data_IF_458461540030
#
_entry.id   IF_458461540030
#
_cell.length_a   1.000
_cell.length_b   1.000
_cell.length_c   1.000
_cell.angle_alpha   90.00
_cell.angle_beta   90.00
_cell.angle_gamma   90.00
#
_symmetry.space_group_name_H-M   'P 1'
#
loop_
_entity.id
_entity.type
_entity.pdbx_description
1 polymer ?
#
# COMPACT_ATOMS: atom_id res chain seq x y z
N UNK A 1 -7.69 -46.97 23.92
CA UNK A 1 -8.17 -46.33 24.51
C UNK A 1 -7.73 -45.23 26.07
N UNK A 2 -8.62 -44.02 25.78
CA UNK A 2 -8.02 -43.13 26.59
C UNK A 2 -7.77 -43.10 27.98
N UNK A 3 -6.81 -43.25 28.92
CA UNK A 3 -6.79 -43.53 30.22
C UNK A 3 -7.41 -42.32 31.06
N UNK A 4 -7.85 -43.26 31.48
CA UNK A 4 -8.82 -41.86 32.64
C UNK A 4 -7.72 -41.06 33.60
N UNK A 5 -8.34 -39.85 33.42
CA UNK A 5 -7.57 -38.44 34.02
C UNK A 5 -7.60 -38.74 35.14
N UNK A 6 -6.53 -38.26 35.61
CA UNK A 6 -6.29 -38.15 37.45
C UNK A 6 -7.06 -37.22 38.35
N UNK A 7 -7.85 -37.58 39.47
CA UNK A 7 -8.82 -37.03 40.41
C UNK A 7 -8.68 -35.65 40.94
N UNK A 8 -6.97 -35.78 40.74
CA UNK A 8 -6.49 -34.41 41.69
C UNK A 8 -6.85 -33.74 40.50
N UNK A 9 -6.66 -33.88 39.23
CA UNK A 9 -6.32 -32.78 37.89
C UNK A 9 -7.78 -32.66 38.08
N UNK A 10 -8.78 -33.47 37.70
CA UNK A 10 -10.00 -33.05 37.58
C UNK A 10 -11.01 -32.33 38.50
N UNK A 11 -10.36 -32.37 40.28
CA UNK A 11 -11.00 -31.30 41.06
C UNK A 11 -10.37 -29.70 40.62
N UNK A 12 -8.79 -29.82 40.01
CA UNK A 12 -8.55 -28.21 39.37
C UNK A 12 -8.85 -27.89 38.65
N UNK A 13 -9.81 -28.38 37.58
CA UNK A 13 -10.42 -28.31 36.43
C UNK A 13 -11.99 -27.80 36.88
N UNK A 14 -12.32 -28.21 37.49
CA UNK A 14 -13.08 -27.66 38.25
C UNK A 14 -13.02 -26.30 39.33
N UNK A 15 -11.93 -25.97 39.46
CA UNK A 15 -12.07 -25.01 40.26
C UNK A 15 -12.03 -24.05 39.61
N UNK A 16 -11.11 -24.31 38.56
CA UNK A 16 -10.77 -22.86 37.38
C UNK A 16 -12.27 -22.66 36.40
N UNK A 17 -13.20 -23.24 36.75
CA UNK A 17 -14.41 -22.96 35.62
C UNK A 17 -14.88 -22.03 36.30
N UNK A 18 -15.41 -20.83 35.43
CA UNK A 18 -15.96 -19.56 36.89
C UNK A 18 -17.53 -19.52 37.11
N UNK A 19 -17.88 -19.16 37.99
CA UNK A 19 -19.04 -19.46 38.40
C UNK A 19 -19.98 -18.46 38.12
N UNK A 20 -21.35 -18.33 37.25
CA UNK A 20 -22.38 -17.69 37.14
C UNK A 20 -22.88 -17.38 38.69
N UNK A 21 -22.72 -16.26 39.39
CA UNK A 21 -23.68 -15.73 40.49
C UNK A 21 -24.34 -14.46 41.05
N UNK A 22 -25.66 -14.52 40.95
CA UNK A 22 -25.97 -13.44 41.41
C UNK A 22 -25.97 -12.42 40.31
N UNK A 23 -26.29 -13.08 39.04
CA UNK A 23 -26.09 -11.66 37.96
C UNK A 23 -24.32 -11.46 37.29
N UNK A 24 -23.53 -12.33 37.91
CA UNK A 24 -22.05 -11.72 37.66
C UNK A 24 -21.20 -13.54 37.44
N UNK A 25 -20.00 -13.07 36.75
CA UNK A 25 -19.42 -14.21 36.21
C UNK A 25 -18.18 -13.80 37.74
N UNK A 26 -18.39 -14.57 38.40
CA UNK A 26 -17.58 -14.91 40.02
C UNK A 26 -15.62 -14.97 39.27
N UNK A 27 -14.86 -14.68 39.08
CA UNK A 27 -13.79 -15.22 38.89
C UNK A 27 -13.04 -16.61 39.15
N UNK A 28 -12.37 -17.74 38.67
CA UNK A 28 -12.30 -19.19 39.09
C UNK A 28 -11.28 -18.68 41.00
N UNK A 29 -11.37 -19.81 41.29
CA UNK A 29 -10.88 -20.35 42.53
C UNK A 29 -9.08 -20.15 42.57
N UNK A 30 -8.93 -21.03 41.28
CA UNK A 30 -7.33 -21.23 41.03
C UNK A 30 -6.81 -20.49 39.13
N UNK A 31 -5.88 -19.71 39.77
CA UNK A 31 -5.35 -19.08 38.52
C UNK A 31 -5.10 -19.71 37.18
N UNK A 32 -4.86 -19.29 35.85
CA UNK A 32 -4.07 -20.06 34.51
C UNK A 32 -3.13 -19.98 35.23
N UNK A 33 -2.24 -19.30 35.72
CA UNK A 33 -0.83 -19.79 35.90
C UNK A 33 -0.32 -20.98 37.22
N UNK A 34 -1.24 -21.01 38.13
CA UNK A 34 -1.34 -21.84 39.18
C UNK A 34 -1.72 -23.33 38.66
N UNK A 35 -2.96 -23.34 37.59
CA UNK A 35 -3.36 -24.66 36.99
C UNK A 35 -2.09 -25.02 35.92
N UNK A 36 -1.32 -24.29 35.42
CA UNK A 36 -0.37 -24.38 34.78
C UNK A 36 1.02 -25.10 35.29
N UNK A 37 0.89 -24.91 36.42
CA UNK A 37 2.44 -25.22 37.39
C UNK A 37 1.47 -26.67 37.99
N UNK A 38 0.80 -26.68 38.66
CA UNK A 38 0.28 -27.46 38.97
C UNK A 38 0.10 -28.77 37.53
N UNK A 39 0.04 -28.23 36.40
CA UNK A 39 -0.31 -29.55 35.16
C UNK A 39 0.97 -30.09 34.86
N UNK A 40 2.12 -28.90 34.79
CA UNK A 40 3.53 -29.65 34.88
C UNK A 40 4.00 -30.39 36.21
N UNK A 41 4.12 -30.22 37.25
CA UNK A 41 4.33 -30.84 38.14
C UNK A 41 3.23 -32.16 38.10
N UNK A 42 2.09 -32.76 38.18
CA UNK A 42 1.72 -33.97 37.54
C UNK A 42 2.31 -34.89 36.26
N UNK A 43 2.54 -33.79 35.48
CA UNK A 43 3.30 -34.69 34.07
C UNK A 43 4.54 -35.04 34.79
N UNK A 44 5.36 -34.54 35.42
CA UNK A 44 6.60 -34.44 35.86
C UNK A 44 6.46 -35.70 37.15
N UNK A 45 5.30 -35.96 37.95
CA UNK A 45 4.94 -37.05 38.76
C UNK A 45 4.59 -38.23 37.92
N UNK A 46 4.57 -37.77 36.28
CA UNK A 46 4.00 -39.34 35.40
C UNK A 46 2.78 -39.17 35.38
N UNK A 47 2.03 -38.43 35.77
CA UNK A 47 0.15 -38.74 35.72
C UNK A 47 -0.08 -37.89 34.46
N UNK A 48 -0.71 -38.68 33.99
CA UNK A 48 -1.52 -38.22 32.39
C UNK A 48 -2.50 -37.17 32.12
N UNK A 49 -1.97 -36.04 31.96
CA UNK A 49 -2.96 -35.26 31.84
C UNK A 49 -3.41 -34.41 30.35
N UNK A 50 -4.42 -34.69 29.91
CA UNK A 50 -4.92 -33.95 28.32
C UNK A 50 -4.30 -33.10 27.98
N UNK A 51 -3.73 -33.33 26.55
CA UNK A 51 -3.24 -32.16 25.92
C UNK A 51 -4.48 -31.14 25.30
N UNK A 52 -4.36 -30.04 25.73
CA UNK A 52 -4.82 -29.07 25.35
C UNK A 52 -4.97 -29.30 23.81
N UNK A 53 -5.92 -29.18 22.51
CA UNK A 53 -5.71 -28.76 21.29
C UNK A 53 -5.11 -27.88 21.03
N UNK A 54 -4.30 -27.78 20.10
CA UNK A 54 -3.13 -26.46 19.80
C UNK A 54 -4.33 -25.72 18.87
N UNK A 55 -3.95 -24.25 19.63
CA UNK A 55 -4.91 -23.07 18.72
C UNK A 55 -4.87 -22.95 17.11
N UNK A 56 -6.15 -23.79 16.26
CA UNK A 56 -6.40 -23.51 15.07
C UNK A 56 -5.75 -21.75 14.61
N UNK A 57 -4.50 -22.00 13.72
CA UNK A 57 -4.03 -21.13 12.85
C UNK A 57 -4.14 -20.89 11.53
N UNK A 58 -5.66 -21.54 11.14
CA UNK A 58 -5.70 -22.26 9.40
C UNK A 58 -6.25 -20.77 9.33
N UNK A 59 -6.80 -19.98 9.56
CA UNK A 59 -7.48 -18.43 9.48
C UNK A 59 -6.60 -17.56 10.17
N UNK A 60 -5.25 -17.39 10.46
CA UNK A 60 -3.90 -16.43 10.07
C UNK A 60 -4.46 -15.41 8.95
N UNK A 61 -4.33 -14.31 9.69
CA UNK A 61 -4.64 -13.12 8.49
C UNK A 61 -3.52 -13.05 7.44
N UNK A 62 -3.53 -13.15 6.25
CA UNK A 62 -2.00 -12.79 5.45
C UNK A 62 -1.62 -11.38 5.98
N UNK A 63 -0.27 -11.56 5.77
CA UNK A 63 0.63 -10.05 6.00
C UNK A 63 0.22 -9.31 5.21
N UNK A 64 -0.02 -7.77 6.11
CA UNK A 64 -0.52 -6.65 4.81
C UNK A 64 1.09 -6.31 4.05
N UNK A 65 0.67 -6.66 2.52
CA UNK A 65 1.87 -5.72 2.18
C UNK A 65 1.98 -4.26 2.36
N UNK A 66 2.98 -4.01 1.74
CA UNK A 66 3.45 -2.39 1.86
C UNK A 66 2.97 -1.66 0.46
N UNK A 67 2.81 -0.23 0.90
CA UNK A 67 1.78 0.68 -0.32
C UNK A 67 2.20 -0.05 -1.97
N UNK A 68 3.72 -0.13 -1.89
CA UNK A 68 4.32 0.04 -2.89
C UNK A 68 4.32 -0.97 -3.75
N UNK A 69 4.40 -2.56 -2.47
CA UNK A 69 4.52 -3.51 -3.28
C UNK A 69 3.02 -4.23 -4.21
N UNK A 70 1.70 -3.31 -2.91
CA UNK A 70 0.62 -3.27 -4.20
C UNK A 70 0.04 -2.31 -5.07
N UNK A 71 0.82 -1.51 -5.28
CA UNK A 71 0.88 -0.69 -6.27
C UNK A 71 1.99 -0.94 -7.59
N UNK A 72 2.66 -1.85 -7.57
CA UNK A 72 3.80 -2.03 -8.46
C UNK A 72 3.14 -2.58 -9.95
N UNK A 73 2.20 -3.25 -9.85
CA UNK A 73 1.22 -3.99 -11.12
C UNK A 73 0.90 -2.52 -11.85
N UNK A 74 0.01 -1.88 -11.06
CA UNK A 74 -0.73 -0.80 -11.58
C UNK A 74 0.59 0.09 -12.30
N UNK A 75 1.59 0.67 -11.51
CA UNK A 75 2.77 1.59 -12.05
C UNK A 75 3.00 0.81 -13.17
N UNK A 76 3.44 -0.92 -13.49
CA UNK A 76 3.68 -1.10 -14.87
C UNK A 76 2.92 -1.03 -15.62
N UNK A 77 1.18 -1.26 -15.59
CA UNK A 77 0.33 -1.13 -16.61
C UNK A 77 1.03 0.32 -17.25
N UNK A 78 0.54 1.43 -16.22
CA UNK A 78 0.79 2.66 -17.02
C UNK A 78 1.82 2.97 -17.42
N UNK A 79 3.17 2.23 -17.10
CA UNK A 79 4.58 2.92 -18.22
C UNK A 79 4.12 1.78 -19.62
N UNK A 80 3.50 0.82 -19.25
CA UNK A 80 3.28 0.33 -20.40
C UNK A 80 2.29 1.17 -21.47
N UNK A 81 1.26 1.23 -21.46
CA UNK A 81 0.51 2.23 -21.78
C UNK A 81 0.94 3.77 -22.03
N UNK A 82 1.88 4.49 -21.74
CA UNK A 82 2.74 5.13 -21.77
C UNK A 82 3.81 4.87 -23.10
N UNK A 83 4.42 3.88 -22.87
CA UNK A 83 5.57 3.53 -24.32
C UNK A 83 4.73 3.34 -25.49
N UNK A 84 2.86 3.18 -25.41
CA UNK A 84 2.50 2.70 -26.63
C UNK A 84 2.51 4.17 -27.26
N UNK A 85 2.16 4.91 -26.38
CA UNK A 85 1.87 6.36 -26.91
C UNK A 85 2.83 7.12 -26.98
N UNK A 86 4.51 6.89 -26.68
CA UNK A 86 5.64 7.52 -26.91
C UNK A 86 5.62 8.25 -28.46
N UNK A 87 5.31 7.35 -29.59
CA UNK A 87 5.31 7.52 -30.78
C UNK A 87 4.34 8.95 -31.43
N UNK A 88 3.32 8.83 -30.82
CA UNK A 88 2.21 9.99 -30.98
C UNK A 88 3.28 10.98 -30.65
N UNK A 89 3.52 11.34 -28.74
CA UNK A 89 4.21 12.09 -28.47
C UNK A 89 5.23 12.95 -29.14
N UNK A 90 6.03 11.86 -29.64
CA UNK A 90 7.44 12.21 -30.48
C UNK A 90 6.74 12.98 -31.67
N UNK A 91 5.37 12.91 -32.58
CA UNK A 91 5.46 12.84 -34.10
C UNK A 91 4.74 14.73 -33.21
N UNK A 92 3.94 14.76 -32.33
CA UNK A 92 3.52 16.43 -31.91
C UNK A 92 4.63 17.17 -31.81
N UNK A 93 5.12 16.51 -30.76
CA UNK A 93 6.42 17.24 -30.49
C UNK A 93 7.34 17.89 -31.92
N UNK A 94 7.43 16.92 -32.90
CA UNK A 94 8.68 16.99 -34.26
C UNK A 94 7.85 18.37 -34.81
N UNK A 95 6.15 18.16 -34.62
CA UNK A 95 5.57 19.10 -35.91
C UNK A 95 5.40 20.25 -34.79
N UNK A 96 5.25 20.64 -33.14
CA UNK A 96 5.24 21.73 -32.79
C UNK A 96 6.92 22.62 -33.21
N UNK A 97 7.64 22.01 -33.42
CA UNK A 97 8.89 22.27 -33.58
C UNK A 97 9.19 22.64 -34.87
N UNK A 98 8.41 21.97 -35.86
CA UNK A 98 8.77 22.63 -36.99
C UNK A 98 7.67 23.67 -37.59
N UNK A 99 6.64 23.50 -36.96
CA UNK A 99 6.03 25.26 -37.03
C UNK A 99 6.31 26.19 -36.52
N UNK A 100 7.28 26.13 -35.03
CA UNK A 100 7.77 26.85 -34.34
C UNK A 100 8.96 27.57 -35.23
N UNK A 101 9.62 26.75 -36.52
CA UNK A 101 11.03 27.07 -36.94
C UNK A 101 10.41 27.66 -38.27
N UNK A 102 9.48 27.10 -38.98
CA UNK A 102 8.91 27.97 -39.70
C UNK A 102 8.44 29.38 -39.71
N UNK A 103 7.79 29.75 -38.49
CA UNK A 103 7.39 30.72 -37.73
C UNK A 103 8.50 31.93 -37.56
N UNK A 104 9.69 31.61 -37.18
CA UNK A 104 10.86 32.32 -36.85
C UNK A 104 11.57 32.42 -38.03
N UNK A 105 11.30 31.57 -39.38
CA UNK A 105 12.09 31.41 -40.56
C UNK A 105 11.27 33.20 -41.69
N UNK A 106 9.73 32.63 -41.83
CA UNK A 106 8.86 33.58 -41.95
C UNK A 106 8.97 35.30 -41.68
N UNK A 107 9.36 35.56 -40.08
CA UNK A 107 9.32 36.53 -39.43
C UNK A 107 10.83 37.24 -40.40
N UNK A 108 12.18 36.61 -39.88
CA UNK A 108 13.39 36.78 -40.92
C UNK A 108 13.05 37.00 -42.07
N UNK A 109 12.57 35.99 -43.22
CA UNK A 109 11.95 36.85 -44.47
C UNK A 109 11.45 37.93 -44.42
N UNK A 110 10.47 38.39 -43.52
CA UNK A 110 9.45 39.36 -43.62
C UNK A 110 10.26 40.74 -43.84
N UNK A 111 11.30 40.60 -42.46
CA UNK A 111 12.23 41.85 -41.95
C UNK A 111 13.51 42.10 -43.30
N UNK A 112 13.61 40.68 -43.62
CA UNK A 112 14.87 41.00 -44.84
C UNK A 112 14.25 41.83 -46.10
N UNK A 113 13.41 41.53 -46.21
CA UNK A 113 12.12 42.46 -47.14
C UNK A 113 11.85 43.67 -47.35
N UNK A 114 11.77 44.02 -46.14
CA UNK A 114 11.05 45.06 -45.77
C UNK A 114 12.69 46.00 -45.12
N UNK A 115 13.72 45.70 -44.95
CA UNK A 115 14.65 45.99 -44.98
C UNK A 115 15.57 46.20 -46.79
N UNK A 116 15.02 45.60 -47.30
CA UNK A 116 15.45 45.80 -49.11
C UNK A 116 14.34 47.34 -49.29
N UNK A 117 13.20 47.08 -48.98
CA UNK A 117 12.17 47.85 -49.54
C UNK A 117 12.04 49.51 -48.87
N UNK A 118 12.89 49.39 -47.96
CA UNK A 118 12.72 50.64 -46.72
C UNK A 118 14.52 51.52 -46.44
N UNK A 119 15.07 50.58 -46.78
CA UNK A 119 16.36 50.90 -46.42
C UNK A 119 16.91 50.55 -44.77
N UNK A 120 15.59 50.29 -44.08
CA UNK A 120 15.66 50.26 -42.62
C UNK A 120 15.09 49.24 -41.88
N UNK A 121 15.41 49.32 -40.68
CA UNK A 121 14.68 47.79 -40.03
C UNK A 121 13.44 47.51 -39.42
N UNK A 122 12.95 46.22 -39.97
CA UNK A 122 11.37 46.67 -39.78
C UNK A 122 11.22 46.77 -37.85
N UNK A 123 10.37 47.48 -37.70
CA UNK A 123 10.21 47.89 -36.38
C UNK A 123 9.51 46.77 -35.37
N UNK A 124 9.95 46.59 -34.76
CA UNK A 124 9.20 45.42 -34.04
C UNK A 124 7.40 45.36 -33.84
N UNK A 125 6.68 44.66 -34.61
CA UNK A 125 4.85 45.14 -34.19
C UNK A 125 4.24 44.71 -33.07
N UNK A 126 4.81 43.92 -32.62
CA UNK A 126 4.90 43.79 -30.98
C UNK A 126 4.69 44.86 -30.11
N UNK A 127 5.87 45.63 -30.01
CA UNK A 127 5.96 47.02 -28.88
C UNK A 127 5.36 47.85 -29.25
N UNK A 128 5.12 48.15 -30.96
CA UNK A 128 3.51 49.14 -31.58
C UNK A 128 2.83 48.61 -31.01
N UNK A 129 2.39 47.87 -30.93
CA UNK A 129 0.27 47.24 -30.10
C UNK A 129 0.02 47.64 -29.10
N UNK A 130 1.19 48.20 -28.45
CA UNK A 130 0.93 47.91 -26.63
C UNK A 130 0.94 49.17 -26.20
N UNK A 131 1.72 50.11 -26.74
CA UNK A 131 1.73 51.55 -26.90
C UNK A 131 0.67 52.55 -27.11
N UNK A 132 -0.42 51.78 -27.63
CA UNK A 132 -1.37 52.42 -28.53
C UNK A 132 -2.40 52.57 -27.72
N UNK A 133 -2.89 51.74 -26.33
CA UNK A 133 -3.46 51.32 -25.52
C UNK A 133 -2.95 52.82 -24.08
#
# INVERSE_FOLDING_TARGET
MAKPISKTFEKLLDLRKPKYINGRWRKPVVSARDLAEARKSLIAMGEEVPSKPLRDRGNDRPFKLSKWERNKESREDRIAENMKRMPEIIAEYRNKMAELRKKTRKVKTDEEKYRIATGRAKPDLEYAKNKKK
#
